data_IF_299258301362
#
_entry.id   IF_299258301362
#
_cell.length_a   1.000
_cell.length_b   1.000
_cell.length_c   1.000
_cell.angle_alpha   90.00
_cell.angle_beta   90.00
_cell.angle_gamma   90.00
#
_symmetry.space_group_name_H-M   'P 1'
#
loop_
_entity.id
_entity.type
_entity.pdbx_description
1 polymer ?
#
# COMPACT_ATOMS: atom_id res chain seq x y z
N UNK A 1 -20.38 -0.26 14.31
CA UNK A 1 -19.83 0.85 13.13
C UNK A 1 -19.89 2.23 12.81
N UNK A 2 -20.05 2.57 13.97
CA UNK A 2 -20.50 4.11 14.31
C UNK A 2 -19.35 5.34 13.35
N UNK A 3 -18.83 4.89 12.67
CA UNK A 3 -17.76 5.90 11.20
C UNK A 3 -18.81 5.68 10.49
N UNK A 4 -19.46 6.52 9.61
CA UNK A 4 -20.14 6.25 8.39
C UNK A 4 -19.78 7.94 7.07
N UNK A 5 -19.93 6.93 5.90
CA UNK A 5 -19.28 8.06 4.89
C UNK A 5 -20.50 8.49 3.97
N UNK A 6 -20.47 10.12 4.45
CA UNK A 6 -21.30 10.89 4.04
C UNK A 6 -21.59 10.95 2.51
N UNK A 7 -20.74 9.84 1.81
CA UNK A 7 -20.59 10.19 0.17
C UNK A 7 -21.40 8.75 -0.12
N UNK A 8 -21.79 8.21 0.40
CA UNK A 8 -21.82 6.22 -0.14
C UNK A 8 -22.86 5.88 0.98
N UNK A 9 -23.04 6.14 2.23
CA UNK A 9 -23.65 5.81 3.28
C UNK A 9 -23.10 4.25 3.93
N UNK A 10 -21.94 4.20 3.68
CA UNK A 10 -20.91 2.88 4.49
C UNK A 10 -20.96 3.26 5.55
N UNK A 11 -20.93 2.07 6.43
CA UNK A 11 -20.38 2.43 7.89
C UNK A 11 -19.19 1.06 8.12
N UNK A 12 -17.99 2.04 9.20
CA UNK A 12 -17.27 1.48 9.04
C UNK A 12 -16.91 1.40 10.94
N UNK A 13 -15.92 0.71 11.34
CA UNK A 13 -15.63 0.41 12.74
C UNK A 13 -14.43 1.33 13.43
N UNK A 14 -13.68 1.75 12.25
CA UNK A 14 -12.72 2.60 13.29
C UNK A 14 -12.74 3.56 11.89
N UNK A 15 -12.10 5.11 12.68
CA UNK A 15 -12.27 6.23 11.95
C UNK A 15 -11.10 5.88 10.71
N UNK A 16 -9.92 5.71 11.43
CA UNK A 16 -9.13 4.91 10.19
C UNK A 16 -9.69 4.27 8.66
N UNK A 17 -10.74 3.54 9.28
CA UNK A 17 -10.81 2.76 7.85
C UNK A 17 -12.02 3.60 6.52
N UNK A 18 -12.93 4.81 7.74
CA UNK A 18 -13.70 5.46 7.24
C UNK A 18 -12.65 6.46 6.22
N UNK A 19 -11.75 6.75 6.86
CA UNK A 19 -10.59 8.53 6.04
C UNK A 19 -10.54 7.55 4.96
N UNK A 20 -9.94 6.73 5.17
CA UNK A 20 -8.76 5.09 3.76
C UNK A 20 -10.25 5.02 3.18
N UNK A 21 -11.45 4.78 3.14
CA UNK A 21 -12.46 4.86 2.56
C UNK A 21 -12.72 6.28 1.74
N UNK A 22 -12.76 7.27 2.33
CA UNK A 22 -12.89 8.54 1.70
C UNK A 22 -11.73 8.96 0.56
N UNK A 23 -10.58 8.50 1.01
CA UNK A 23 -9.43 8.56 0.20
C UNK A 23 -9.32 7.53 -1.35
N UNK A 24 -10.51 6.45 -1.39
CA UNK A 24 -10.69 6.10 -2.20
C UNK A 24 -11.68 6.32 -3.06
N UNK A 25 -12.66 7.22 -2.34
CA UNK A 25 -13.71 8.01 -3.35
C UNK A 25 -12.94 9.12 -3.93
N UNK A 26 -12.19 10.03 -2.91
CA UNK A 26 -11.21 11.21 -3.98
C UNK A 26 -10.59 10.49 -4.40
N UNK A 27 -10.23 11.27 -5.90
CA UNK A 27 -8.90 11.08 -6.55
C UNK A 27 -7.68 11.12 -5.87
N UNK A 28 -7.75 12.17 -4.57
CA UNK A 28 -6.60 12.09 -3.45
C UNK A 28 -5.73 10.92 -3.72
N UNK A 29 -4.31 10.93 -3.84
CA UNK A 29 -3.39 10.60 -3.79
C UNK A 29 -2.01 11.09 -3.32
N UNK A 30 -2.46 11.15 -1.64
CA UNK A 30 -1.53 11.93 -0.95
C UNK A 30 -0.10 11.53 -0.93
N UNK A 31 0.70 10.47 -1.24
CA UNK A 31 2.00 9.60 -1.34
C UNK A 31 2.66 10.19 -2.66
N UNK A 32 3.00 10.80 -3.06
CA UNK A 32 3.49 10.71 -4.37
C UNK A 32 5.35 10.44 -4.69
N UNK A 33 4.84 9.36 -5.87
CA UNK A 33 6.80 8.98 -5.89
C UNK A 33 8.15 9.97 -6.52
N UNK A 34 8.95 10.58 -5.73
CA UNK A 34 9.57 11.34 -6.09
C UNK A 34 10.62 10.72 -7.47
N UNK A 35 10.48 9.49 -7.91
CA UNK A 35 11.51 9.00 -9.04
C UNK A 35 10.40 9.25 -10.13
N UNK A 36 9.60 9.15 -10.22
CA UNK A 36 8.45 9.27 -11.86
C UNK A 36 7.26 9.64 -11.39
N UNK A 37 6.85 10.60 -10.59
CA UNK A 37 5.29 11.26 -10.28
C UNK A 37 4.17 10.77 -9.80
N UNK A 38 4.42 9.12 -9.60
CA UNK A 38 3.46 8.50 -9.69
C UNK A 38 2.34 8.37 -8.22
N UNK A 39 1.65 9.22 -8.25
CA UNK A 39 0.72 9.42 -6.72
C UNK A 39 0.12 7.48 -6.21
N UNK A 40 -0.12 7.48 -4.96
CA UNK A 40 -0.75 6.41 -4.13
C UNK A 40 -1.71 6.84 -2.92
N UNK A 41 -2.19 6.47 -2.63
CA UNK A 41 -3.30 6.34 -1.60
C UNK A 41 -2.69 5.86 -0.24
N UNK A 42 -1.90 5.00 -0.25
CA UNK A 42 -1.31 4.59 1.13
C UNK A 42 0.13 4.50 1.06
N UNK A 43 1.06 5.06 1.99
CA UNK A 43 2.30 5.22 2.01
C UNK A 43 2.96 3.58 1.69
N UNK A 44 2.20 2.45 2.27
CA UNK A 44 2.94 1.43 2.13
C UNK A 44 2.86 0.95 0.11
N UNK A 45 1.71 1.36 0.11
CA UNK A 45 1.78 1.09 -1.67
C UNK A 45 3.04 1.84 -2.27
N UNK A 46 2.83 3.11 -1.25
CA UNK A 46 4.39 4.07 -2.45
C UNK A 46 5.54 3.12 -1.90
N UNK A 47 5.78 3.08 -1.10
CA UNK A 47 6.89 2.12 -0.38
C UNK A 47 7.50 1.13 -1.01
N UNK A 48 6.14 0.65 -1.51
CA UNK A 48 6.87 -0.94 -2.53
C UNK A 48 6.34 -0.47 -3.66
N UNK A 49 6.61 0.28 -4.51
CA UNK A 49 6.62 1.02 -5.23
C UNK A 49 8.02 1.70 -5.74
N UNK A 50 8.58 1.98 -4.32
CA UNK A 50 9.96 2.81 -5.19
C UNK A 50 10.77 1.36 -5.26
N UNK A 51 10.77 0.02 -4.35
CA UNK A 51 11.45 -0.70 -4.41
C UNK A 51 11.20 -1.32 -6.28
N UNK A 52 10.54 -0.88 -7.03
CA UNK A 52 10.51 -1.08 -8.64
C UNK A 52 11.58 -0.01 -9.04
N UNK A 53 11.78 1.03 -8.90
CA UNK A 53 13.09 1.96 -9.04
C UNK A 53 14.80 1.62 -8.27
N UNK A 54 14.28 0.93 -6.59
CA UNK A 54 15.79 0.44 -6.14
C UNK A 54 16.06 -1.19 -7.20
N UNK A 55 14.90 -1.46 -7.26
CA UNK A 55 15.87 -3.10 -8.01
C UNK A 55 15.49 -3.94 -6.98
N UNK A 56 15.67 -3.34 -5.42
CA UNK A 56 15.61 -4.09 -4.00
C UNK A 56 13.99 -3.83 -3.38
N UNK A 57 13.48 -5.49 -3.32
CA UNK A 57 12.52 -5.46 -2.42
C UNK A 57 12.27 -5.68 -1.09
N UNK A 58 12.06 -4.95 -0.46
CA UNK A 58 11.68 -5.26 0.96
C UNK A 58 12.33 -6.16 2.08
N UNK A 59 11.68 -7.48 1.25
CA UNK A 59 11.94 -8.74 1.66
C UNK A 59 12.82 -9.76 0.65
N UNK A 60 14.20 -9.82 1.71
CA UNK A 60 15.00 -10.78 1.36
C UNK A 60 14.75 -12.18 1.69
N UNK A 61 15.12 -13.36 0.76
CA UNK A 61 15.19 -14.28 0.91
C UNK A 61 16.96 -14.80 1.42
N UNK A 62 16.84 -15.50 2.94
CA UNK A 62 18.11 -15.83 3.23
C UNK A 62 18.90 -16.84 3.05
N UNK A 63 17.98 -17.51 2.12
CA UNK A 63 18.60 -18.74 1.42
C UNK A 63 19.35 -18.79 0.08
N UNK A 64 18.98 -17.81 -0.87
CA UNK A 64 19.15 -17.36 -2.04
C UNK A 64 19.77 -15.86 -2.18
N UNK A 65 19.20 -15.33 -1.15
CA UNK A 65 19.20 -13.88 -1.52
C UNK A 65 18.24 -12.93 -2.32
N UNK A 66 17.35 -13.49 -2.91
CA UNK A 66 16.67 -12.99 -3.60
C UNK A 66 15.68 -12.46 -3.06
N UNK A 67 15.40 -11.17 -3.62
CA UNK A 67 14.78 -9.82 -2.68
C UNK A 67 13.09 -9.64 -3.78
N UNK A 68 11.74 -9.70 -2.48
CA UNK A 68 10.70 -9.92 -3.27
C UNK A 68 9.81 -8.49 -2.72
N UNK A 69 8.61 -8.17 -3.65
CA UNK A 69 8.09 -6.62 -3.05
C UNK A 69 7.29 -6.84 -2.29
N UNK A 70 6.76 -8.19 -1.82
CA UNK A 70 5.49 -8.48 -0.49
C UNK A 70 6.29 -9.54 -0.11
N UNK A 71 5.80 -9.77 1.40
CA UNK A 71 5.62 -10.86 2.37
C UNK A 71 5.37 -12.28 1.55
N UNK A 72 4.42 -11.61 1.53
CA UNK A 72 3.35 -13.14 0.43
C UNK A 72 4.17 -13.92 -0.69
N UNK A 73 4.73 -13.07 -1.37
CA UNK A 73 5.66 -13.12 -2.62
C UNK A 73 6.97 -13.97 -1.70
N UNK A 74 7.78 -13.66 -0.61
CA UNK A 74 8.70 -14.47 -0.38
C UNK A 74 7.92 -15.56 0.72
N UNK A 75 7.08 -15.47 1.18
CA UNK A 75 6.67 -17.03 1.85
C UNK A 75 6.39 -18.01 1.07
N UNK A 76 5.36 -17.14 0.03
CA UNK A 76 5.40 -18.66 -1.10
C UNK A 76 6.82 -19.23 -2.14
N UNK A 77 7.41 -18.15 -2.42
CA UNK A 77 9.05 -19.03 -2.62
C UNK A 77 9.90 -19.37 -1.73
N UNK A 78 9.75 -19.28 -1.19
CA UNK A 78 9.81 -20.50 0.37
C UNK A 78 9.34 -21.41 0.84
N UNK A 79 8.10 -22.08 0.16
CA UNK A 79 6.96 -23.00 -0.05
C UNK A 79 7.84 -24.37 -0.93
#
# INVERSE_FOLDING_TARGET
>A
RPYECSKCGKRFLTSSNLIEHYQTNTEVRPYECPHCGKGFRKNSNLIRHQSIHSGEGPYECEECGKRFQTRGNLLQHQR
#
